data_IF_301965402106
#
_entry.id   IF_301965402106
#
_cell.length_a   1.000
_cell.length_b   1.000
_cell.length_c   1.000
_cell.angle_alpha   90.00
_cell.angle_beta   90.00
_cell.angle_gamma   90.00
#
_symmetry.space_group_name_H-M   'P 1'
#
loop_
_entity.id
_entity.type
_entity.pdbx_description
1 polymer ?
#
# COMPACT_ATOMS: atom_id res chain seq x y z
N UNK A 1 47.36 -6.47 -43.98
CA UNK A 1 47.10 -4.66 -44.18
C UNK A 1 45.55 -4.47 -44.08
N UNK A 2 44.84 -5.49 -44.93
CA UNK A 2 43.49 -5.26 -45.32
C UNK A 2 42.41 -5.36 -44.43
N UNK A 3 42.91 -6.37 -43.35
CA UNK A 3 42.08 -6.51 -41.92
C UNK A 3 42.21 -5.46 -41.15
N UNK A 4 42.69 -4.43 -40.69
CA UNK A 4 42.73 -3.28 -39.92
C UNK A 4 42.16 -2.38 -40.36
N UNK A 5 41.62 -2.16 -41.65
CA UNK A 5 40.66 -0.86 -41.99
C UNK A 5 39.04 -1.87 -41.46
N UNK A 6 38.59 -3.15 -41.83
CA UNK A 6 37.55 -3.66 -41.11
C UNK A 6 37.54 -3.20 -39.62
N UNK A 7 38.46 -3.65 -39.00
CA UNK A 7 38.13 -3.49 -36.98
C UNK A 7 37.96 -2.13 -36.90
N UNK A 8 38.37 -0.93 -37.77
CA UNK A 8 38.15 0.76 -37.32
C UNK A 8 37.09 0.44 -37.80
N UNK A 9 36.06 0.82 -38.90
CA UNK A 9 35.03 0.56 -38.91
C UNK A 9 34.29 -0.04 -38.19
N UNK A 10 34.04 -1.14 -37.72
CA UNK A 10 32.88 -2.00 -36.89
C UNK A 10 33.13 -1.53 -35.36
N UNK A 11 34.33 -0.74 -35.36
CA UNK A 11 34.66 0.09 -33.93
C UNK A 11 33.91 1.70 -33.83
N UNK A 12 33.92 1.73 -35.40
CA UNK A 12 33.04 3.50 -35.56
C UNK A 12 31.79 2.80 -35.64
N UNK A 13 31.38 1.97 -36.25
CA UNK A 13 29.75 1.78 -36.00
C UNK A 13 29.14 1.31 -35.00
N UNK A 14 30.28 0.30 -33.70
CA UNK A 14 29.58 -0.57 -32.71
C UNK A 14 28.96 1.01 -32.03
N UNK A 15 30.39 1.78 -32.19
CA UNK A 15 30.32 2.96 -31.00
C UNK A 15 28.80 3.93 -31.32
N UNK A 16 28.98 4.28 -32.91
CA UNK A 16 27.10 4.93 -32.99
C UNK A 16 26.25 4.16 -32.72
N UNK A 17 26.26 2.76 -32.82
CA UNK A 17 24.77 2.15 -32.44
C UNK A 17 25.12 2.08 -30.77
N UNK A 18 26.14 1.66 -30.02
CA UNK A 18 26.00 1.71 -28.60
C UNK A 18 25.23 3.49 -28.41
N UNK A 19 25.81 4.42 -28.77
CA UNK A 19 25.43 5.55 -28.58
C UNK A 19 23.84 6.27 -28.73
N UNK A 20 23.84 5.21 -30.03
CA UNK A 20 21.98 5.33 -30.15
C UNK A 20 21.14 4.57 -29.32
N UNK A 21 21.63 3.73 -29.02
CA UNK A 21 20.87 3.15 -27.69
C UNK A 21 20.90 3.54 -26.16
N UNK A 22 22.24 4.13 -25.95
CA UNK A 22 22.04 5.16 -24.91
C UNK A 22 21.35 6.02 -24.58
N UNK A 23 21.13 6.64 -25.98
CA UNK A 23 20.26 8.10 -26.20
C UNK A 23 18.60 7.54 -26.20
N UNK A 24 18.29 6.27 -27.03
CA UNK A 24 16.97 6.16 -26.94
C UNK A 24 16.43 5.76 -25.46
N UNK A 25 17.66 5.34 -24.72
CA UNK A 25 16.90 4.04 -22.91
C UNK A 25 16.98 5.60 -22.72
N UNK A 26 18.08 6.46 -22.51
CA UNK A 26 17.63 7.91 -21.42
C UNK A 26 16.32 8.71 -21.90
N UNK A 27 15.79 8.84 -22.96
CA UNK A 27 14.69 9.21 -23.61
C UNK A 27 13.67 8.09 -22.99
N UNK A 28 13.56 7.86 -23.11
CA UNK A 28 12.67 6.22 -22.72
C UNK A 28 12.79 6.99 -20.96
N UNK A 29 13.50 6.42 -20.21
CA UNK A 29 14.16 7.30 -18.64
C UNK A 29 13.47 7.74 -18.29
N UNK A 30 13.27 9.40 -19.18
CA UNK A 30 13.32 10.28 -18.83
C UNK A 30 11.43 10.71 -19.31
N UNK A 31 10.63 10.07 -20.27
CA UNK A 31 9.59 9.80 -20.27
C UNK A 31 8.95 9.29 -18.99
N UNK A 32 9.46 7.87 -18.65
CA UNK A 32 8.94 7.48 -16.97
C UNK A 32 8.88 7.90 -16.22
N UNK A 33 9.74 8.43 -15.87
CA UNK A 33 9.64 9.50 -14.96
C UNK A 33 9.22 10.79 -14.97
N UNK A 34 9.48 11.16 -16.04
CA UNK A 34 8.45 12.66 -15.84
C UNK A 34 6.98 12.22 -15.51
N UNK A 35 6.06 10.87 -16.44
CA UNK A 35 4.98 10.61 -16.48
C UNK A 35 4.63 10.06 -14.66
N UNK A 36 5.73 9.44 -14.05
CA UNK A 36 5.15 9.12 -12.76
C UNK A 36 5.27 10.74 -11.88
N UNK A 37 5.59 11.41 -12.12
CA UNK A 37 6.17 12.92 -11.52
C UNK A 37 4.39 13.87 -11.38
N UNK A 38 4.59 13.48 -13.00
CA UNK A 38 2.67 14.31 -13.21
C UNK A 38 1.64 13.49 -12.49
N UNK A 39 1.68 12.00 -12.53
CA UNK A 39 0.72 11.51 -11.67
C UNK A 39 0.97 12.12 -10.49
N UNK A 40 1.84 12.25 -9.50
CA UNK A 40 1.95 12.12 -8.35
C UNK A 40 1.53 13.69 -8.02
N UNK A 41 1.82 14.65 -8.91
CA UNK A 41 1.30 15.99 -8.65
C UNK A 41 0.06 16.31 -9.10
N UNK A 42 -0.81 15.45 -10.22
CA UNK A 42 -2.14 15.31 -10.19
C UNK A 42 -2.98 15.51 -8.76
N UNK A 43 -2.38 13.79 -8.17
CA UNK A 43 -2.92 13.06 -7.06
C UNK A 43 -2.46 14.47 -5.49
N UNK A 44 -1.30 14.92 -5.65
CA UNK A 44 -1.01 15.87 -4.84
C UNK A 44 -1.65 17.46 -4.37
N UNK A 45 -2.07 17.51 -5.73
CA UNK A 45 -2.73 19.10 -6.34
C UNK A 45 -4.46 18.81 -5.80
N UNK A 46 -4.59 17.84 -6.35
CA UNK A 46 -6.27 17.45 -5.73
C UNK A 46 -6.66 17.58 -4.81
N UNK A 47 -5.64 16.39 -4.10
CA UNK A 47 -5.65 16.22 -2.20
C UNK A 47 -5.61 17.15 -1.57
N UNK A 48 -4.68 18.92 -1.59
CA UNK A 48 -4.48 19.91 -1.32
C UNK A 48 -5.73 20.47 -1.41
N UNK A 49 -6.36 20.79 -2.43
CA UNK A 49 -7.61 21.11 -2.72
C UNK A 49 -8.62 20.70 -1.82
N UNK A 50 -8.62 19.60 -1.85
CA UNK A 50 -9.98 18.37 -1.02
C UNK A 50 -9.93 19.33 0.35
N UNK A 51 -8.83 18.99 1.16
CA UNK A 51 -8.27 19.36 2.17
C UNK A 51 -8.23 20.63 2.83
N UNK A 52 -8.11 21.80 1.78
CA UNK A 52 -8.37 23.35 1.46
C UNK A 52 -10.06 23.14 1.92
N UNK A 53 -10.81 23.26 1.27
CA UNK A 53 -12.10 22.99 0.99
C UNK A 53 -12.92 21.97 2.07
N UNK A 54 -12.17 20.99 2.89
CA UNK A 54 -12.86 20.67 4.20
C UNK A 54 -12.52 22.07 5.43
N UNK A 55 -11.13 22.17 5.33
CA UNK A 55 -11.22 23.46 6.17
C UNK A 55 -11.63 24.59 6.67
N UNK A 56 -12.15 25.21 4.93
CA UNK A 56 -13.26 26.01 4.71
C UNK A 56 -14.72 25.98 5.16
N UNK A 57 -15.05 24.56 5.22
CA UNK A 57 -16.63 24.52 6.04
C UNK A 57 -16.75 25.58 7.14
N UNK A 58 -18.11 25.56 7.17
CA UNK A 58 -18.63 26.25 8.30
C UNK A 58 -18.35 25.79 9.40
N UNK A 59 -18.25 26.47 10.64
CA UNK A 59 -18.99 25.68 12.15
C UNK A 59 -19.57 26.14 12.74
N UNK A 60 -20.78 27.00 11.78
CA UNK A 60 -21.99 26.88 12.62
C UNK A 60 -22.42 25.85 12.87
N UNK A 61 -23.07 25.34 13.92
CA UNK A 61 -23.84 24.30 14.08
C UNK A 61 -25.18 23.99 13.62
N UNK A 62 -25.75 25.13 12.85
CA UNK A 62 -26.91 25.44 11.97
C UNK A 62 -26.58 24.82 10.39
N UNK A 63 -25.34 24.40 10.38
CA UNK A 63 -25.04 24.38 8.92
C UNK A 63 -24.55 23.05 8.97
N UNK A 64 -24.00 21.95 9.81
CA UNK A 64 -23.50 20.74 9.25
C UNK A 64 -24.18 19.94 8.80
N UNK A 65 -25.03 19.76 8.98
CA UNK A 65 -25.76 18.88 7.80
C UNK A 65 -25.47 19.07 6.08
N UNK A 66 -25.61 20.64 6.26
CA UNK A 66 -24.94 21.52 4.68
C UNK A 66 -23.31 20.72 4.29
N UNK A 67 -22.79 20.85 5.69
CA UNK A 67 -21.16 20.96 5.21
C UNK A 67 -21.33 19.37 5.16
N UNK A 68 -21.97 18.20 6.22
CA UNK A 68 -21.68 16.83 5.73
C UNK A 68 -21.96 16.43 4.51
N UNK A 69 -23.36 17.22 4.13
CA UNK A 69 -24.19 17.15 2.71
C UNK A 69 -22.64 17.36 1.29
N UNK A 70 -22.11 18.54 1.81
CA UNK A 70 -21.13 19.13 0.74
C UNK A 70 -19.75 17.78 1.07
N UNK A 71 -19.06 17.83 1.85
CA UNK A 71 -18.15 16.80 1.80
C UNK A 71 -18.16 15.55 1.69
N UNK A 72 -18.94 14.96 1.59
CA UNK A 72 -19.24 13.55 0.56
C UNK A 72 -19.89 13.85 -0.75
N UNK A 73 -20.39 14.97 -1.37
CA UNK A 73 -20.26 15.33 -2.32
C UNK A 73 -19.20 15.17 -2.96
N UNK A 74 -18.32 16.18 -2.68
CA UNK A 74 -16.98 16.45 -3.25
C UNK A 74 -16.44 15.62 -2.93
N UNK A 75 -16.19 14.68 -2.08
CA UNK A 75 -15.57 13.48 -2.29
C UNK A 75 -15.68 12.50 -3.15
N UNK A 76 -16.78 12.57 -3.65
CA UNK A 76 -17.45 11.78 -4.41
C UNK A 76 -17.09 11.76 -5.95
N UNK A 77 -17.26 13.23 -6.20
CA UNK A 77 -16.58 14.20 -7.68
C UNK A 77 -15.08 13.96 -7.57
N UNK A 78 -14.35 13.96 -6.52
CA UNK A 78 -12.86 13.99 -6.81
C UNK A 78 -12.77 12.38 -7.08
N UNK A 79 -13.03 11.86 -6.91
CA UNK A 79 -13.01 10.29 -7.15
C UNK A 79 -13.28 10.22 -8.43
N UNK A 80 -14.70 10.56 -8.68
CA UNK A 80 -14.91 10.44 -9.94
C UNK A 80 -13.99 11.38 -11.31
N UNK A 81 -13.29 12.19 -10.78
CA UNK A 81 -12.53 13.39 -11.36
C UNK A 81 -10.91 12.47 -11.88
N UNK A 82 -10.37 11.90 -10.75
CA UNK A 82 -9.09 11.11 -10.67
C UNK A 82 -9.19 9.81 -11.31
N UNK A 83 -10.97 9.26 -11.21
CA UNK A 83 -11.07 7.79 -12.02
C UNK A 83 -11.10 8.50 -13.90
N UNK A 84 -11.83 9.58 -13.76
CA UNK A 84 -11.86 9.74 -15.62
C UNK A 84 -10.54 10.10 -15.83
N UNK A 85 -9.51 10.62 -15.02
CA UNK A 85 -8.58 11.07 -15.85
C UNK A 85 -7.62 9.99 -16.06
N UNK A 86 -7.56 8.43 -15.22
CA UNK A 86 -7.14 7.62 -14.87
C UNK A 86 -7.52 7.04 -16.76
N UNK A 87 -8.40 7.17 -16.62
CA UNK A 87 -9.37 6.11 -17.84
C UNK A 87 -9.17 6.35 -18.63
N UNK A 88 -8.85 8.09 -19.08
CA UNK A 88 -8.83 9.03 -20.39
C UNK A 88 -7.06 9.17 -20.81
N UNK A 89 -6.18 8.77 -19.59
CA UNK A 89 -4.53 8.71 -20.23
C UNK A 89 -4.16 7.31 -20.10
N UNK A 90 -4.84 6.35 -19.06
CA UNK A 90 -4.03 5.23 -19.39
C UNK A 90 -4.77 4.08 -20.49
N UNK A 91 -4.01 2.84 -20.96
CA UNK A 91 -4.99 1.67 -21.76
C UNK A 91 -5.47 0.64 -20.74
N UNK A 92 -7.00 0.95 -20.48
CA UNK A 92 -7.04 -0.18 -19.28
C UNK A 92 -8.04 -1.15 -20.62
N UNK A 93 -8.02 -2.30 -20.00
CA UNK A 93 -8.73 -3.59 -20.79
C UNK A 93 -10.06 -3.72 -20.67
N UNK A 94 -10.19 -3.48 -18.63
CA UNK A 94 -11.69 -3.26 -18.51
C UNK A 94 -11.68 -2.02 -17.51
N UNK A 95 -12.55 -0.59 -17.87
CA UNK A 95 -12.42 0.30 -17.63
C UNK A 95 -13.14 0.96 -16.60
N UNK A 96 -13.53 -0.77 -15.81
CA UNK A 96 -13.93 -0.51 -14.25
C UNK A 96 -12.69 0.01 -13.17
N UNK A 97 -12.96 0.91 -13.25
CA UNK A 97 -11.94 1.38 -12.03
C UNK A 97 -13.11 1.63 -10.36
N UNK A 98 -12.30 1.91 -9.23
CA UNK A 98 -13.10 2.21 -7.83
C UNK A 98 -13.68 3.18 -7.93
N UNK A 99 -14.53 3.97 -7.44
CA UNK A 99 -14.64 5.47 -7.91
C UNK A 99 -15.79 4.96 -5.99
N UNK A 100 -15.59 5.69 -5.53
CA UNK A 100 -16.19 6.50 -4.14
C UNK A 100 -18.23 6.68 -4.42
N UNK A 101 -18.94 5.51 -4.22
CA UNK A 101 -19.95 5.25 -4.34
C UNK A 101 -20.57 6.65 -5.20
N UNK A 102 -21.18 5.55 -6.63
CA UNK A 102 -22.24 7.17 -7.34
C UNK A 102 -23.58 7.15 -7.00
N UNK A 103 -23.92 6.35 -6.24
CA UNK A 103 -25.24 6.55 -5.13
C UNK A 103 -25.05 8.07 -4.83
N UNK A 104 -26.41 8.64 -5.17
CA UNK A 104 -26.80 10.27 -4.84
C UNK A 104 -27.04 10.36 -6.71
N UNK A 105 -26.20 10.64 -7.06
CA UNK A 105 -25.94 10.83 -8.83
C UNK A 105 -26.30 10.77 -9.56
N UNK A 106 -27.29 11.97 -10.23
CA UNK A 106 -28.43 12.01 -11.00
C UNK A 106 -27.78 11.05 -12.53
N UNK A 107 -28.56 10.17 -12.90
CA UNK A 107 -28.40 8.97 -13.83
C UNK A 107 -28.28 9.70 -15.34
N UNK A 108 -28.82 10.97 -15.17
CA UNK A 108 -28.82 11.69 -16.41
C UNK A 108 -27.67 12.44 -16.62
N UNK A 109 -26.84 13.30 -15.55
CA UNK A 109 -25.78 13.74 -15.40
C UNK A 109 -24.52 12.63 -15.80
N UNK A 110 -24.37 11.81 -14.87
CA UNK A 110 -23.73 10.05 -15.67
C UNK A 110 -23.70 10.38 -17.52
N UNK A 111 -24.97 9.97 -18.13
CA UNK A 111 -25.17 10.05 -19.45
C UNK A 111 -24.35 10.82 -19.71
N UNK A 112 -24.74 12.14 -19.54
CA UNK A 112 -23.71 13.36 -20.44
C UNK A 112 -22.59 13.63 -19.97
N UNK A 113 -22.25 12.91 -18.85
CA UNK A 113 -20.41 12.48 -18.84
C UNK A 113 -20.08 11.47 -19.94
N UNK A 114 -20.72 10.22 -20.01
CA UNK A 114 -19.96 9.23 -20.99
C UNK A 114 -20.45 9.70 -22.15
N UNK A 115 -21.09 10.58 -22.52
CA UNK A 115 -20.93 11.74 -23.63
C UNK A 115 -19.85 12.99 -23.82
N UNK A 116 -19.42 13.25 -22.67
CA UNK A 116 -18.73 14.36 -22.60
C UNK A 116 -17.36 14.17 -23.79
N UNK A 117 -16.98 15.11 -24.56
CA UNK A 117 -15.37 14.87 -24.80
C UNK A 117 -14.08 14.92 -24.33
N UNK A 118 -14.57 15.56 -22.83
CA UNK A 118 -13.41 15.47 -21.74
C UNK A 118 -13.97 15.47 -20.92
N UNK A 119 -14.34 14.66 -20.00
CA UNK A 119 -14.84 13.53 -18.57
C UNK A 119 -14.30 14.29 -18.05
N UNK A 120 -13.03 14.61 -17.60
CA UNK A 120 -12.34 14.63 -16.18
C UNK A 120 -12.90 16.40 -16.53
N UNK A 121 -12.66 17.28 -17.52
CA UNK A 121 -12.70 18.49 -17.56
C UNK A 121 -14.60 18.77 -17.09
N UNK A 122 -15.41 17.98 -17.87
CA UNK A 122 -16.91 17.97 -17.25
C UNK A 122 -16.98 18.03 -15.58
N UNK A 123 -16.29 16.71 -15.12
CA UNK A 123 -16.30 16.65 -13.50
C UNK A 123 -15.89 17.85 -12.63
N UNK A 124 -14.38 18.00 -13.58
CA UNK A 124 -13.96 19.45 -12.64
C UNK A 124 -14.90 21.02 -12.40
N UNK A 125 -15.45 20.57 -13.79
CA UNK A 125 -16.69 22.15 -14.14
C UNK A 125 -17.91 21.52 -12.93
N UNK A 126 -18.22 20.52 -12.42
CA UNK A 126 -19.07 20.34 -11.52
C UNK A 126 -18.53 20.66 -9.97
N UNK A 127 -17.34 20.24 -9.65
CA UNK A 127 -16.69 20.61 -9.00
C UNK A 127 -16.81 21.49 -8.32
N UNK A 128 -16.18 22.82 -9.50
CA UNK A 128 -16.42 23.86 -9.67
C UNK A 128 -17.70 25.11 -9.32
N UNK A 129 -18.82 24.67 -9.72
CA UNK A 129 -19.83 24.84 -9.64
C UNK A 129 -20.40 24.46 -8.04
N UNK A 130 -20.21 23.10 -7.49
CA UNK A 130 -20.83 23.15 -6.32
C UNK A 130 -20.16 23.85 -5.07
N UNK A 131 -18.56 23.89 -5.66
CA UNK A 131 -17.77 25.07 -4.71
C UNK A 131 -18.47 26.24 -4.41
N UNK A 132 -18.86 26.75 -5.67
CA UNK A 132 -19.52 28.06 -6.11
C UNK A 132 -21.07 28.43 -5.36
N UNK A 133 -21.56 27.20 -5.41
CA UNK A 133 -22.96 26.99 -4.51
C UNK A 133 -23.15 26.71 -3.16
N UNK A 134 -22.12 26.35 -2.72
CA UNK A 134 -21.31 25.86 -0.96
C UNK A 134 -21.07 27.57 -0.64
N UNK A 135 -20.10 28.30 -1.35
CA UNK A 135 -20.26 29.76 -1.16
C UNK A 135 -20.84 30.69 -0.64
N UNK A 136 -21.81 30.59 -1.98
CA UNK A 136 -23.35 31.42 -2.00
C UNK A 136 -23.96 30.74 -0.75
N UNK A 137 -24.66 29.60 -0.75
CA UNK A 137 -25.47 29.47 0.87
C UNK A 137 -24.23 29.51 2.21
N UNK A 138 -23.39 30.32 1.96
CA UNK A 138 -22.20 30.13 3.43
C UNK A 138 -21.86 28.58 4.16
N UNK A 139 -21.98 27.70 3.17
CA UNK A 139 -21.77 26.51 3.62
C UNK A 139 -20.14 26.19 3.76
N UNK A 140 -19.65 27.24 2.45
CA UNK A 140 -18.73 27.78 3.12
C UNK A 140 -17.94 28.96 3.31
N UNK A 141 -17.49 29.14 4.06
CA UNK A 141 -16.85 30.80 4.52
C UNK A 141 -15.63 31.29 5.16
N UNK A 142 -14.98 31.59 4.00
CA UNK A 142 -13.82 32.23 3.90
C UNK A 142 -13.97 33.03 2.72
N UNK A 143 -13.30 34.29 2.97
CA UNK A 143 -12.72 35.26 1.89
C UNK A 143 -12.38 34.99 0.54
N UNK A 144 -12.65 35.35 -1.07
CA UNK A 144 -12.91 35.18 -2.05
C UNK A 144 -11.15 34.44 -2.55
N UNK A 145 -9.91 35.72 -2.05
CA UNK A 145 -8.71 35.49 -2.27
C UNK A 145 -8.57 34.26 -1.90
N UNK A 146 -8.75 33.21 -0.34
CA UNK A 146 -8.48 32.27 -0.19
C UNK A 146 -9.33 30.99 -0.26
N UNK A 147 -10.58 31.35 -1.32
CA UNK A 147 -10.66 30.22 -2.05
C UNK A 147 -10.67 29.86 -3.28
N UNK A 148 -9.86 31.28 -3.81
CA UNK A 148 -9.63 31.18 -5.30
C UNK A 148 -7.74 30.03 -5.15
N UNK A 149 -7.30 30.22 -4.12
CA UNK A 149 -6.10 29.15 -3.78
C UNK A 149 -6.70 27.41 -4.64
N UNK A 150 -7.77 26.99 -3.73
CA UNK A 150 -8.53 26.19 -3.76
C UNK A 150 -9.13 25.83 -5.76
N UNK A 151 -9.33 26.80 -6.11
CA UNK A 151 -9.49 26.48 -7.98
C UNK A 151 -8.35 26.42 -8.29
N UNK A 152 -7.27 27.40 -7.69
CA UNK A 152 -5.98 27.19 -8.29
C UNK A 152 -5.16 25.70 -8.68
N UNK A 153 -4.89 24.99 -7.48
CA UNK A 153 -5.19 23.79 -6.98
C UNK A 153 -5.70 22.70 -7.75
N UNK A 154 -6.70 23.06 -8.24
CA UNK A 154 -7.98 21.79 -8.85
C UNK A 154 -7.33 22.24 -10.51
N UNK A 155 -7.48 23.48 -11.31
CA UNK A 155 -6.74 23.48 -12.18
C UNK A 155 -4.82 23.26 -12.39
N UNK A 156 -4.03 23.56 -11.36
CA UNK A 156 -2.85 22.97 -11.49
C UNK A 156 -2.94 21.31 -11.62
N UNK A 157 -3.71 20.97 -11.51
CA UNK A 157 -3.56 19.24 -11.35
C UNK A 157 -4.51 18.92 -12.62
N UNK A 158 -5.21 19.63 -13.88
CA UNK A 158 -5.74 19.95 -14.74
C UNK A 158 -4.44 19.96 -15.35
N UNK A 159 -3.65 20.85 -15.46
CA UNK A 159 -2.36 21.75 -15.60
C UNK A 159 -1.59 20.23 -16.21
N UNK A 160 -1.28 19.52 -15.26
CA UNK A 160 -0.48 18.21 -15.23
C UNK A 160 -0.75 17.13 -15.86
N UNK A 161 -2.66 16.89 -16.10
CA UNK A 161 -3.08 15.88 -16.89
C UNK A 161 -2.82 16.56 -18.44
N UNK A 162 -3.04 17.30 -18.65
CA UNK A 162 -2.80 17.96 -20.18
C UNK A 162 -1.40 17.54 -20.39
N UNK A 163 -0.30 17.62 -19.70
CA UNK A 163 1.32 17.94 -19.92
C UNK A 163 1.36 16.05 -20.20
N UNK A 164 1.04 15.49 -19.19
CA UNK A 164 0.83 14.01 -19.34
C UNK A 164 0.57 13.66 -20.11
N UNK A 165 -0.58 14.07 -20.78
CA UNK A 165 -1.17 13.80 -22.31
C UNK A 165 -0.55 14.07 -23.74
N UNK A 166 0.00 15.16 -23.32
CA UNK A 166 1.53 15.26 -24.63
C UNK A 166 2.21 14.40 -24.70
N UNK A 167 2.64 13.92 -23.70
CA UNK A 167 3.65 12.94 -23.18
C UNK A 167 2.73 11.13 -23.86
N UNK A 168 1.91 11.18 -23.51
CA UNK A 168 1.22 9.84 -24.38
C UNK A 168 1.14 9.79 -25.82
N UNK A 169 0.05 11.22 -26.11
CA UNK A 169 -0.09 11.14 -27.50
C UNK A 169 1.22 11.48 -28.74
N UNK A 170 2.36 12.08 -28.26
CA UNK A 170 3.36 12.12 -28.55
C UNK A 170 4.65 11.28 -28.66
N UNK A 171 4.86 10.48 -29.51
CA UNK A 171 5.81 9.15 -29.53
C UNK A 171 7.24 9.67 -29.39
N UNK A 172 8.25 8.97 -29.22
CA UNK A 172 9.79 8.71 -29.29
C UNK A 172 9.56 9.11 -31.21
N UNK A 173 10.18 10.23 -31.91
CA UNK A 173 9.96 10.15 -33.16
C UNK A 173 10.67 8.77 -33.90
N UNK A 174 9.11 8.66 -34.92
CA UNK A 174 9.28 6.89 -35.40
C UNK A 174 10.84 7.29 -36.39
N UNK A 175 11.46 8.24 -36.91
CA UNK A 175 12.37 7.90 -37.92
C UNK A 175 13.54 7.26 -37.12
N UNK A 176 13.68 7.63 -35.77
CA UNK A 176 14.96 7.39 -35.39
C UNK A 176 15.06 6.08 -34.37
N UNK A 177 13.72 5.20 -34.48
CA UNK A 177 13.32 4.12 -33.75
C UNK A 177 13.63 3.51 -34.98
N UNK A 178 13.13 3.70 -36.22
CA UNK A 178 13.32 2.48 -37.08
C UNK A 178 14.57 2.40 -37.50
N UNK A 179 15.90 3.81 -37.67
CA UNK A 179 17.15 3.65 -38.29
C UNK A 179 17.74 2.81 -36.95
N UNK A 180 17.53 2.95 -36.14
CA UNK A 180 18.25 2.14 -34.81
C UNK A 180 17.54 0.62 -34.89
N UNK A 181 16.44 0.22 -34.96
CA UNK A 181 16.35 -1.02 -35.63
C UNK A 181 17.49 -1.62 -36.90
N UNK A 182 16.80 -0.74 -37.83
CA UNK A 182 17.92 -1.26 -39.38
C UNK A 182 19.51 -1.12 -39.12
N UNK A 183 19.94 -0.47 -37.67
CA UNK A 183 21.63 -0.37 -37.36
C UNK A 183 21.75 -2.07 -36.34
N UNK A 184 20.46 -2.41 -35.28
CA UNK A 184 20.14 -3.59 -35.02
C UNK A 184 20.50 -4.68 -35.28
N UNK A 185 19.85 -4.74 -36.32
CA UNK A 185 19.45 -6.09 -37.41
C UNK A 185 20.93 -5.70 -38.79
N UNK A 186 21.52 -5.04 -38.78
CA UNK A 186 22.66 -5.08 -39.65
C UNK A 186 24.00 -5.17 -38.47
N UNK A 187 23.76 -4.93 -37.30
CA UNK A 187 25.20 -5.28 -36.24
C UNK A 187 24.74 -6.64 -36.08
N UNK A 188 23.10 -7.41 -35.63
CA UNK A 188 23.14 -9.03 -35.47
C UNK A 188 23.82 -9.74 -36.79
N UNK A 189 23.80 -9.65 -38.48
CA UNK A 189 24.27 -10.32 -39.18
C UNK A 189 25.69 -9.89 -39.21
N UNK A 190 26.33 -8.87 -38.82
CA UNK A 190 27.88 -8.02 -39.53
C UNK A 190 28.83 -9.13 -38.30
N UNK A 191 28.35 -8.53 -37.29
CA UNK A 191 28.81 -9.60 -35.95
C UNK A 191 28.83 -10.85 -36.37
N UNK A 192 28.85 -11.93 -36.55
CA UNK A 192 29.00 -13.18 -36.81
C UNK A 192 30.02 -13.21 -37.81
N UNK A 193 30.58 -12.47 -38.84
CA UNK A 193 31.11 -11.99 -39.77
C UNK A 193 32.31 -11.94 -38.87
N UNK A 194 32.19 -10.89 -38.86
CA UNK A 194 33.04 -9.66 -38.20
C UNK A 194 33.87 -10.77 -37.24
N UNK A 195 33.60 -11.60 -35.99
CA UNK A 195 33.91 -12.22 -35.14
C UNK A 195 34.69 -13.34 -35.74
N UNK A 196 34.47 -14.00 -37.15
CA UNK A 196 34.62 -15.52 -37.40
C UNK A 196 36.45 -15.00 -37.95
N UNK A 197 36.28 -13.85 -38.40
CA UNK A 197 38.36 -12.86 -39.07
C UNK A 197 38.94 -13.11 -38.09
N UNK A 198 38.04 -12.37 -36.72
CA UNK A 198 39.56 -11.29 -35.96
C UNK A 198 39.18 -12.73 -34.18
N UNK A 199 38.67 -13.70 -34.44
CA UNK A 199 38.64 -14.67 -32.82
C UNK A 199 39.21 -15.87 -33.22
N UNK A 200 40.06 -16.43 -33.06
CA UNK A 200 41.13 -17.35 -33.72
C UNK A 200 40.44 -18.81 -33.18
N UNK A 201 39.60 -18.94 -31.90
CA UNK A 201 38.50 -19.67 -31.55
C UNK A 201 37.25 -20.04 -31.92
N UNK A 202 36.48 -20.43 -32.67
CA UNK A 202 35.18 -20.47 -33.23
C UNK A 202 34.15 -20.83 -31.94
N UNK A 203 34.20 -21.29 -31.26
CA UNK A 203 33.32 -21.33 -29.94
C UNK A 203 33.37 -19.56 -29.04
N UNK A 204 34.68 -19.45 -28.94
CA UNK A 204 34.68 -18.17 -28.29
C UNK A 204 34.11 -17.10 -28.82
N UNK A 205 34.26 -17.12 -30.31
CA UNK A 205 33.50 -16.20 -31.36
C UNK A 205 31.93 -16.16 -31.20
N UNK A 206 31.36 -17.36 -31.20
CA UNK A 206 29.64 -17.69 -30.63
C UNK A 206 29.70 -17.41 -29.63
N UNK A 207 30.08 -17.13 -28.12
CA UNK A 207 29.68 -17.17 -27.05
C UNK A 207 29.83 -14.97 -26.96
N UNK A 208 31.23 -14.63 -27.98
CA UNK A 208 31.10 -13.05 -27.71
C UNK A 208 30.24 -12.33 -28.39
N UNK A 209 29.87 -13.27 -29.76
CA UNK A 209 28.65 -12.48 -30.61
C UNK A 209 27.09 -12.63 -30.06
N UNK A 210 26.74 -13.69 -29.54
CA UNK A 210 25.66 -13.93 -28.54
C UNK A 210 25.50 -12.83 -27.59
N UNK A 211 26.74 -12.88 -26.66
CA UNK A 211 26.14 -12.08 -25.34
C UNK A 211 26.69 -10.41 -25.80
N UNK A 212 27.19 -9.89 -26.85
CA UNK A 212 26.93 -8.92 -27.16
C UNK A 212 26.03 -8.33 -28.06
N UNK A 213 25.20 -9.13 -28.70
CA UNK A 213 24.11 -9.13 -29.55
C UNK A 213 23.30 -9.13 -28.95
N UNK A 214 23.05 -9.55 -27.88
CA UNK A 214 22.09 -10.15 -27.19
C UNK A 214 21.86 -8.66 -26.31
N UNK A 215 22.58 -7.96 -25.86
CA UNK A 215 23.22 -7.21 -24.66
C UNK A 215 22.10 -5.80 -25.85
N UNK A 216 22.79 -5.71 -26.86
CA UNK A 216 21.81 -4.68 -27.64
C UNK A 216 20.65 -4.63 -27.82
N UNK A 217 20.12 -5.97 -27.97
CA UNK A 217 19.11 -6.24 -28.48
C UNK A 217 18.14 -6.01 -27.05
N UNK A 218 18.77 -6.59 -25.64
CA UNK A 218 17.82 -6.35 -24.59
C UNK A 218 18.00 -5.19 -24.58
N UNK A 219 18.50 -3.80 -24.53
CA UNK A 219 18.58 -2.33 -24.42
C UNK A 219 17.68 -1.68 -25.10
N UNK A 220 17.83 -2.63 -26.17
CA UNK A 220 16.28 -1.98 -26.95
C UNK A 220 15.41 -1.70 -26.99
N UNK A 221 14.71 -3.33 -26.28
CA UNK A 221 13.68 -3.77 -25.40
C UNK A 221 13.04 -3.13 -24.82
N UNK A 222 14.10 -3.07 -23.62
CA UNK A 222 14.05 -2.45 -22.16
C UNK A 222 13.67 -0.95 -22.66
N UNK A 223 14.07 -0.21 -23.47
CA UNK A 223 14.01 1.19 -23.69
C UNK A 223 12.47 1.55 -24.74
N UNK A 224 11.91 -0.01 -24.93
CA UNK A 224 10.59 0.33 -26.02
C UNK A 224 9.60 -0.11 -24.37
N UNK A 225 9.80 -0.96 -23.63
CA UNK A 225 8.73 -1.12 -22.44
C UNK A 225 8.75 0.09 -21.68
N UNK A 226 10.11 0.36 -21.18
CA UNK A 226 9.49 2.09 -20.03
C UNK A 226 9.07 2.99 -21.05
N UNK A 227 9.04 3.34 -22.32
CA UNK A 227 8.57 4.21 -23.00
C UNK A 227 7.29 4.43 -23.17
N UNK A 228 6.76 3.12 -22.61
CA UNK A 228 4.80 3.07 -22.84
C UNK A 228 4.15 2.67 -21.69
N UNK A 229 4.31 3.57 -20.12
CA UNK A 229 4.17 3.24 -19.14
C UNK A 229 2.72 3.11 -18.55
N UNK A 230 2.30 3.39 -20.16
CA UNK A 230 0.42 3.94 -19.64
C UNK A 230 -0.42 2.54 -20.27
N UNK A 231 0.08 1.22 -20.44
CA UNK A 231 -0.71 -0.10 -20.23
C UNK A 231 -0.87 -0.64 -19.50
N UNK A 232 -1.18 -2.36 -19.38
CA UNK A 232 -1.28 -3.15 -18.18
C UNK A 232 -0.21 -4.18 -18.19
N UNK A 233 1.02 -4.09 -18.92
CA UNK A 233 2.43 -4.83 -18.65
C UNK A 233 2.63 -4.54 -17.06
N UNK A 234 3.50 -5.78 -16.88
CA UNK A 234 3.93 -5.64 -15.64
C UNK A 234 4.77 -4.72 -14.93
N UNK A 235 5.24 -3.61 -15.66
CA UNK A 235 6.52 -2.65 -15.59
C UNK A 235 5.72 -1.34 -15.86
N UNK A 236 4.71 -1.55 -16.32
CA UNK A 236 3.41 -0.15 -16.38
C UNK A 236 3.17 0.50 -14.66
N UNK A 237 2.69 1.41 -15.11
CA UNK A 237 2.21 2.47 -13.58
C UNK A 237 0.69 1.64 -13.04
N UNK A 238 1.35 0.94 -11.84
CA UNK A 238 -0.04 0.95 -11.09
C UNK A 238 -1.39 1.21 -10.96
N UNK A 239 -2.22 1.76 -12.51
CA UNK A 239 -2.78 2.92 -11.77
C UNK A 239 -4.29 2.15 -11.49
N UNK A 240 -4.72 0.84 -11.31
CA UNK A 240 -5.57 0.79 -10.29
C UNK A 240 -5.55 0.95 -8.39
N UNK A 241 -4.10 0.35 -8.25
CA UNK A 241 -3.74 0.83 -6.80
C UNK A 241 -3.51 2.53 -6.88
N UNK A 242 -3.38 2.95 -8.07
CA UNK A 242 -3.02 4.83 -7.87
C UNK A 242 -4.74 5.24 -7.37
N UNK A 243 -5.45 4.85 -8.17
CA UNK A 243 -7.07 5.12 -7.49
C UNK A 243 -7.47 4.72 -6.30
N UNK A 244 -7.34 3.72 -6.10
CA UNK A 244 -7.87 3.15 -4.43
C UNK A 244 -7.15 3.76 -3.44
N UNK A 245 -5.20 4.18 -3.81
CA UNK A 245 -4.97 4.92 -3.01
C UNK A 245 -5.11 6.48 -2.88
N UNK A 246 -5.96 7.01 -4.36
CA UNK A 246 -6.47 8.45 -4.18
C UNK A 246 -7.99 8.04 -3.26
N UNK A 247 -8.70 7.05 -3.15
CA UNK A 247 -9.88 7.11 -2.55
C UNK A 247 -9.69 6.46 -1.51
N UNK A 248 -8.79 6.25 -0.70
CA UNK A 248 -8.29 5.82 0.72
C UNK A 248 -8.07 7.37 1.27
N UNK A 249 -7.19 8.10 0.65
CA UNK A 249 -6.53 9.57 1.04
C UNK A 249 -8.35 10.07 1.24
N UNK A 250 -8.89 10.15 0.45
CA UNK A 250 -10.11 11.16 0.37
C UNK A 250 -11.36 10.34 1.94
N UNK A 251 -11.36 9.42 1.69
CA UNK A 251 -12.19 8.63 2.87
C UNK A 251 -11.80 8.87 3.97
N UNK A 252 -9.91 8.54 4.54
CA UNK A 252 -9.58 9.23 5.58
C UNK A 252 -9.68 10.54 5.89
N UNK A 253 -9.50 11.82 5.01
CA UNK A 253 -9.69 12.95 5.39
C UNK A 253 -11.10 13.27 5.20
N UNK A 254 -12.34 12.67 5.42
CA UNK A 254 -14.26 12.53 5.72
C UNK A 254 -13.68 12.41 6.96
N UNK A 255 -12.76 11.54 7.61
CA UNK A 255 -13.05 11.06 9.14
C UNK A 255 -13.28 12.23 10.39
N UNK A 256 -13.96 12.41 11.10
CA UNK A 256 -14.20 13.60 12.00
C UNK A 256 -13.09 13.68 12.65
N UNK A 257 -12.35 12.80 13.31
CA UNK A 257 -11.05 12.70 13.71
C UNK A 257 -9.88 13.68 12.56
N UNK A 258 -9.48 13.56 11.46
CA UNK A 258 -8.99 14.08 10.55
C UNK A 258 -9.35 15.90 10.52
N UNK A 259 -10.62 16.16 10.82
CA UNK A 259 -10.94 17.59 10.74
C UNK A 259 -10.50 17.93 12.31
N UNK A 260 -10.41 17.29 13.65
CA UNK A 260 -10.42 17.84 14.93
C UNK A 260 -9.07 18.13 15.19
N UNK A 261 -8.46 19.45 15.53
CA UNK A 261 -7.50 19.39 15.89
C UNK A 261 -6.74 18.56 17.34
N UNK A 262 -5.33 18.07 17.16
CA UNK A 262 -5.72 17.44 18.82
C UNK A 262 -5.76 18.12 19.65
N UNK A 263 -5.56 17.71 21.12
CA UNK A 263 -5.39 18.70 21.97
C UNK A 263 -4.12 19.13 22.24
N UNK A 264 -3.61 19.84 23.26
CA UNK A 264 -2.17 20.12 23.32
C UNK A 264 -2.42 20.54 24.83
N UNK A 265 -1.33 19.71 25.62
CA UNK A 265 -1.31 20.01 27.10
C UNK A 265 0.02 20.69 27.25
N UNK A 266 0.42 21.93 27.76
CA UNK A 266 1.52 22.91 27.74
C UNK A 266 2.21 22.60 28.74
N UNK A 267 2.11 21.65 29.70
CA UNK A 267 2.97 20.94 30.58
C UNK A 267 4.10 20.08 30.56
N UNK A 268 3.83 19.39 29.24
CA UNK A 268 4.06 18.24 28.50
C UNK A 268 5.44 18.78 27.56
N UNK A 269 5.02 20.24 27.50
CA UNK A 269 6.05 20.63 26.35
C UNK A 269 7.70 21.49 27.11
N UNK A 270 7.39 21.35 28.56
CA UNK A 270 8.54 22.07 29.02
C UNK A 270 10.24 21.21 28.81
N UNK A 271 10.03 20.25 27.94
CA UNK A 271 11.16 19.61 27.44
C UNK A 271 11.70 19.96 25.99
N UNK A 272 11.64 21.66 26.38
CA UNK A 272 12.47 21.84 24.47
C UNK A 272 13.62 21.45 24.45
N UNK A 273 14.60 21.45 25.63
CA UNK A 273 15.92 20.63 25.20
C UNK A 273 15.77 19.42 24.64
N UNK A 274 15.00 18.42 24.51
CA UNK A 274 14.99 17.30 23.33
C UNK A 274 14.49 17.59 22.10
N UNK A 275 15.84 18.22 21.42
CA UNK A 275 15.53 18.16 20.25
C UNK A 275 16.33 16.83 19.42
N UNK A 276 15.47 15.84 19.83
CA UNK A 276 15.95 14.54 19.52
C UNK A 276 14.51 13.29 19.41
N UNK A 277 13.09 13.90 19.27
CA UNK A 277 12.26 13.22 18.78
C UNK A 277 11.88 13.01 17.53
N UNK A 278 12.00 11.95 17.03
CA UNK A 278 11.80 10.80 15.93
C UNK A 278 10.25 10.76 16.24
N UNK A 279 9.51 11.22 15.38
CA UNK A 279 8.21 10.91 15.82
C UNK A 279 7.62 9.62 15.09
N UNK A 280 7.62 8.14 15.85
CA UNK A 280 7.04 7.21 15.34
C UNK A 280 5.60 6.75 15.89
N UNK A 281 4.40 6.28 14.92
CA UNK A 281 2.48 6.20 15.35
C UNK A 281 3.47 5.12 15.89
N UNK A 282 2.80 4.68 17.43
CA UNK A 282 2.56 3.28 17.91
C UNK A 282 1.49 3.10 18.48
N UNK A 283 1.14 1.90 17.69
CA UNK A 283 -0.49 1.71 16.70
C UNK A 283 -1.08 1.24 18.12
N UNK A 284 -0.13 0.54 19.25
CA UNK A 284 -0.57 0.20 20.23
C UNK A 284 -1.05 1.28 21.33
N UNK A 285 -0.99 2.16 21.37
CA UNK A 285 -1.46 3.62 22.14
C UNK A 285 -2.72 4.15 21.69
N UNK A 286 -2.95 4.39 20.49
CA UNK A 286 -4.47 4.20 19.99
C UNK A 286 -5.42 3.46 19.73
N UNK A 287 -6.00 3.55 20.66
CA UNK A 287 -7.38 2.96 20.78
C UNK A 287 -8.68 3.46 19.99
N UNK A 288 -8.78 2.61 19.03
CA UNK A 288 -10.02 3.30 18.09
C UNK A 288 -11.17 3.58 18.69
N UNK A 289 -12.10 4.95 18.63
CA UNK A 289 -13.36 4.70 19.11
C UNK A 289 -14.38 4.11 17.98
N UNK A 290 -13.98 3.11 17.08
CA UNK A 290 -14.91 2.72 16.30
C UNK A 290 -15.23 1.46 16.68
N UNK A 291 -14.53 0.79 17.81
CA UNK A 291 -15.20 -0.72 18.28
C UNK A 291 -16.34 -0.66 18.91
N UNK A 292 -17.48 0.01 18.72
CA UNK A 292 -18.67 -0.52 19.36
C UNK A 292 -20.03 0.07 18.53
N UNK A 293 -20.57 -0.91 17.78
CA UNK A 293 -21.81 -1.39 17.90
C UNK A 293 -22.50 -2.17 16.63
N UNK A 294 -22.81 -3.14 17.24
CA UNK A 294 -23.49 -4.15 16.19
C UNK A 294 -24.77 -3.81 16.34
N UNK A 295 -25.97 -3.07 15.46
CA UNK A 295 -26.85 -2.78 15.85
C UNK A 295 -28.20 -4.72 16.08
N UNK A 296 -27.98 -4.92 17.13
CA UNK A 296 -28.76 -6.52 17.31
C UNK A 296 -30.50 -5.68 17.51
N UNK A 297 -30.98 -5.42 16.69
CA UNK A 297 -32.62 -5.13 16.74
C UNK A 297 -33.20 -6.31 17.50
N UNK A 298 -34.07 -5.90 18.71
CA UNK A 298 -35.52 -6.41 19.29
C UNK A 298 -35.36 -5.44 20.68
N UNK A 299 -36.39 -5.29 21.40
CA UNK A 299 -38.09 -5.49 20.79
C UNK A 299 -38.82 -4.76 22.18
N UNK A 300 -39.66 -3.88 21.69
CA UNK A 300 -40.81 -3.16 23.31
C UNK A 300 -41.17 -4.12 23.69
N UNK A 301 -40.91 -3.75 25.15
CA UNK A 301 -42.46 -3.84 26.26
C UNK A 301 -41.84 -2.88 27.25
N UNK A 302 -43.24 -2.10 27.45
CA UNK A 302 -43.46 -1.34 28.93
C UNK A 302 -44.45 -2.20 29.73
N UNK A 303 -44.26 -2.72 30.81
CA UNK A 303 -45.37 -2.43 31.95
C UNK A 303 -44.51 -2.40 33.52
N UNK A 304 -45.36 -1.35 34.18
CA UNK A 304 -45.50 -0.76 35.47
C UNK A 304 -44.78 -0.98 36.80
N UNK A 305 -44.57 -0.48 37.79
CA UNK A 305 -45.00 -0.87 39.01
C UNK A 305 -44.02 -0.10 40.26
N UNK A 306 -43.94 0.70 40.77
CA UNK A 306 -44.00 1.09 42.48
C UNK A 306 -43.35 0.40 43.16
N UNK A 307 -41.98 0.98 44.12
CA UNK A 307 -41.96 1.39 45.45
C UNK A 307 -40.29 1.46 46.32
N UNK A 308 -40.23 3.13 46.70
CA UNK A 308 -39.45 3.24 46.99
C UNK A 308 -38.05 2.66 48.09
N UNK A 309 -37.15 3.04 48.03
CA UNK A 309 -35.85 3.51 49.69
C UNK A 309 -34.24 3.66 49.22
N UNK A 310 -33.88 4.80 49.01
CA UNK A 310 -32.86 4.91 49.22
C UNK A 310 -32.39 4.74 50.92
N UNK A 311 -30.98 5.34 51.10
CA UNK A 311 -29.78 4.87 50.61
C UNK A 311 -29.08 3.98 51.39
N UNK A 312 -27.54 3.50 51.04
CA UNK A 312 -25.96 3.71 51.46
C UNK A 312 -24.94 3.51 50.73
N UNK A 313 -24.44 4.08 50.10
CA UNK A 313 -22.46 4.57 50.05
C UNK A 313 -21.75 3.43 49.40
N UNK A 314 -21.54 3.51 48.25
CA UNK A 314 -20.07 3.51 47.86
C UNK A 314 -19.32 1.74 47.97
N UNK A 315 -18.84 0.93 47.29
CA UNK A 315 -17.91 1.36 45.71
C UNK A 315 -18.31 -0.11 44.68
N UNK A 316 -17.85 0.67 43.39
CA UNK A 316 -18.14 -0.16 41.90
C UNK A 316 -17.91 -1.05 42.08
N UNK A 317 -18.26 -2.07 41.47
CA UNK A 317 -18.39 -3.89 40.75
C UNK A 317 -17.21 -3.44 39.75
N UNK A 318 -16.22 -4.65 39.29
CA UNK A 318 -16.05 -5.54 38.70
C UNK A 318 -17.18 -5.23 37.04
N UNK A 319 -16.16 -5.16 35.92
CA UNK A 319 -16.32 -5.36 35.02
C UNK A 319 -14.97 -5.75 34.14
N UNK A 320 -14.48 -7.01 34.06
CA UNK A 320 -14.62 -7.11 32.15
C UNK A 320 -13.98 -6.65 31.33
N UNK A 321 -12.51 -7.05 30.87
CA UNK A 321 -11.86 -7.09 29.94
C UNK A 321 -12.31 -7.64 28.70
N UNK A 322 -12.77 -7.00 27.70
CA UNK A 322 -12.55 -7.83 26.67
C UNK A 322 -12.54 -7.20 25.11
N UNK A 323 -10.93 -7.10 24.20
CA UNK A 323 -10.98 -6.69 23.30
C UNK A 323 -9.96 -4.83 23.46
N UNK A 324 -8.97 -5.45 23.12
CA UNK A 324 -7.81 -4.93 22.36
C UNK A 324 -6.44 -6.17 21.71
N UNK A 325 -6.29 -6.29 21.06
CA UNK A 325 -5.27 -5.08 19.98
C UNK A 325 -4.74 -6.21 18.82
N UNK A 326 -4.51 -5.48 17.87
CA UNK A 326 -3.76 -6.11 16.77
C UNK A 326 -2.12 -5.14 16.40
N UNK A 327 -1.55 -5.85 17.07
CA UNK A 327 -0.15 -5.89 17.18
C UNK A 327 0.65 -6.47 18.21
N UNK A 328 -0.04 -7.60 19.12
CA UNK A 328 0.18 -8.38 20.18
C UNK A 328 1.33 -9.49 19.94
N UNK A 329 1.85 -9.83 20.68
CA UNK A 329 2.58 -11.16 20.50
C UNK A 329 1.57 -12.29 20.71
N UNK A 330 1.81 -13.16 20.19
CA UNK A 330 0.69 -14.53 20.45
C UNK A 330 0.45 -14.42 21.81
N UNK A 331 -1.00 -14.00 22.56
CA UNK A 331 -1.66 -14.26 23.77
C UNK A 331 -0.94 -15.95 24.23
N UNK A 332 -0.12 -15.94 25.15
CA UNK A 332 0.23 -16.99 25.99
C UNK A 332 -0.50 -18.18 26.02
N UNK A 333 -1.95 -18.07 26.01
CA UNK A 333 -3.09 -19.23 25.66
C UNK A 333 -2.42 -19.81 24.02
N UNK A 334 -2.61 -18.92 22.95
CA UNK A 334 -2.58 -19.44 21.82
C UNK A 334 -0.94 -20.11 21.03
N UNK A 335 0.13 -19.41 21.87
CA UNK A 335 1.74 -19.70 22.13
C UNK A 335 1.48 -21.49 22.50
N UNK A 336 0.85 -21.76 23.94
CA UNK A 336 0.40 -22.91 24.17
C UNK A 336 -0.31 -23.77 23.74
N UNK A 337 -1.93 -23.24 22.61
CA UNK A 337 -2.59 -24.39 21.98
C UNK A 337 -1.15 -24.36 20.60
N UNK A 338 -0.22 -23.59 19.86
CA UNK A 338 0.00 -23.88 19.03
C UNK A 338 1.42 -25.16 19.00
N UNK A 339 1.93 -25.08 20.33
CA UNK A 339 2.79 -26.19 20.95
C UNK A 339 2.43 -26.78 21.09
N UNK A 340 1.34 -27.32 21.76
CA UNK A 340 0.48 -28.61 22.03
C UNK A 340 -0.50 -29.21 20.51
N UNK A 341 -0.23 -28.69 18.97
CA UNK A 341 -0.66 -28.95 18.28
C UNK A 341 0.90 -29.29 17.64
N UNK A 342 1.83 -28.79 17.66
CA UNK A 342 3.18 -28.46 16.98
C UNK A 342 4.25 -30.34 17.55
N UNK A 343 3.73 -30.50 19.13
CA UNK A 343 4.24 -31.59 19.58
C UNK A 343 3.29 -32.10 20.43
N UNK A 344 2.74 -33.65 19.45
CA UNK A 344 1.15 -33.94 19.52
C UNK A 344 1.19 -35.34 20.70
N UNK A 345 2.94 -35.34 20.89
CA UNK A 345 3.32 -36.33 22.24
C UNK A 345 3.34 -35.72 23.38
N UNK A 346 3.32 -34.81 23.22
CA UNK A 346 4.09 -34.22 24.50
C UNK A 346 2.85 -33.59 25.80
N UNK A 347 2.76 -33.96 27.29
CA UNK A 347 1.37 -33.48 27.56
C UNK A 347 1.55 -32.08 28.09
N UNK A 348 0.05 -31.45 27.77
CA UNK A 348 0.06 -30.06 27.98
C UNK A 348 0.44 -29.44 29.10
N UNK A 349 0.89 -30.23 30.36
CA UNK A 349 1.39 -29.59 31.55
C UNK A 349 3.10 -29.70 31.51
N UNK A 350 3.25 -30.64 30.47
CA UNK A 350 5.43 -30.51 30.05
C UNK A 350 4.88 -29.02 29.35
N UNK A 351 4.16 -28.79 28.30
CA UNK A 351 4.76 -27.33 27.23
C UNK A 351 4.13 -26.45 27.95
N UNK A 352 3.51 -26.05 28.61
CA UNK A 352 3.26 -25.61 29.61
C UNK A 352 4.72 -24.94 30.73
N UNK A 353 5.27 -26.18 31.55
CA UNK A 353 6.36 -26.17 31.87
C UNK A 353 7.85 -25.20 31.47
N UNK A 354 7.61 -25.69 29.49
CA UNK A 354 8.84 -25.44 28.76
C UNK A 354 8.17 -24.08 28.58
N UNK A 355 7.17 -23.74 27.72
CA UNK A 355 6.71 -21.99 28.01
C UNK A 355 7.45 -21.26 29.34
N UNK A 356 6.93 -21.46 30.37
CA UNK A 356 7.34 -21.24 31.81
C UNK A 356 9.17 -20.44 31.67
N UNK A 357 9.60 -21.42 31.48
CA UNK A 357 11.25 -21.38 31.44
C UNK A 357 11.69 -20.73 30.11
N UNK A 358 11.06 -20.81 28.96
CA UNK A 358 11.33 -19.46 27.97
C UNK A 358 11.01 -18.32 28.33
N UNK A 359 9.90 -17.64 29.36
CA UNK A 359 10.02 -16.24 30.22
C UNK A 359 8.96 -16.28 29.63
N UNK A 360 7.53 -16.78 28.91
CA UNK A 360 6.39 -16.21 28.53
C UNK A 360 5.57 -16.61 29.47
N UNK A 361 5.18 -15.56 30.41
CA UNK A 361 4.54 -15.33 31.58
C UNK A 361 3.14 -15.54 31.62
N UNK A 362 2.46 -16.89 32.34
CA UNK A 362 1.31 -16.93 32.90
C UNK A 362 1.16 -16.91 34.09
N UNK A 363 0.54 -15.78 33.67
CA UNK A 363 -0.34 -15.24 35.38
C UNK A 363 -1.40 -14.77 34.85
N UNK A 364 -2.40 -15.79 34.46
CA UNK A 364 -3.94 -15.52 34.37
C UNK A 364 -4.71 -16.90 34.86
N UNK A 365 -5.58 -17.34 35.72
CA UNK A 365 -6.19 -17.65 36.58
C UNK A 365 -6.82 -19.13 35.23
N UNK A 366 -6.73 -20.02 34.98
CA UNK A 366 -7.38 -20.88 34.46
C UNK A 366 -8.54 -21.20 34.86
N UNK A 367 -10.01 -20.44 34.56
CA UNK A 367 -11.15 -20.97 34.85
C UNK A 367 -11.65 -22.02 34.42
N UNK A 368 -11.92 -22.95 34.61
CA UNK A 368 -13.17 -23.97 33.90
C UNK A 368 -13.88 -23.54 32.30
N UNK A 369 -12.98 -23.94 31.55
CA UNK A 369 -13.66 -24.07 30.06
C UNK A 369 -14.10 -25.50 29.24
N UNK A 370 -15.24 -25.85 29.21
CA UNK A 370 -15.39 -27.13 29.04
C UNK A 370 -14.87 -27.30 27.31
N UNK A 371 -14.61 -28.54 27.44
CA UNK A 371 -14.38 -29.27 25.68
C UNK A 371 -15.16 -28.96 24.85
N UNK A 372 -14.82 -28.14 23.78
CA UNK A 372 -15.83 -28.61 22.63
C UNK A 372 -14.89 -28.47 21.31
N UNK A 373 -14.36 -29.51 20.85
CA UNK A 373 -13.97 -29.85 19.58
C UNK A 373 -14.54 -28.80 18.27
N UNK A 374 -13.52 -27.53 17.99
CA UNK A 374 -13.95 -27.13 16.40
C UNK A 374 -13.74 -28.37 15.11
N UNK A 375 -14.31 -28.00 14.60
CA UNK A 375 -15.09 -29.28 13.04
C UNK A 375 -13.65 -28.51 12.32
N UNK A 376 -13.17 -29.39 11.31
CA UNK A 376 -11.63 -29.00 10.32
C UNK A 376 -11.89 -27.95 9.52
N UNK A 377 -13.52 -27.51 9.05
CA UNK A 377 -13.82 -26.42 7.83
C UNK A 377 -13.16 -25.40 8.06
N UNK A 378 -13.39 -24.70 9.58
CA UNK A 378 -12.89 -23.60 9.96
C UNK A 378 -11.66 -23.26 10.32
N UNK A 379 -10.44 -24.24 9.47
CA UNK A 379 -9.10 -24.35 10.06
C UNK A 379 -8.91 -24.35 8.65
N UNK A 380 -9.30 -24.31 7.36
CA UNK A 380 -8.51 -23.98 6.17
C UNK A 380 -8.62 -22.37 5.83
N UNK A 381 -9.87 -22.19 6.38
CA UNK A 381 -10.12 -20.57 6.30
C UNK A 381 -8.87 -20.01 7.10
N UNK A 382 -9.33 -20.14 8.19
CA UNK A 382 -7.98 -19.89 9.55
C UNK A 382 -6.54 -20.06 9.08
N UNK A 383 -6.07 -20.97 8.30
CA UNK A 383 -4.67 -21.09 8.16
C UNK A 383 -4.19 -20.21 6.77
N UNK A 384 -4.92 -19.65 5.68
CA UNK A 384 -4.95 -18.81 4.94
C UNK A 384 -4.65 -17.71 5.27
N UNK A 385 -5.21 -17.00 5.89
CA UNK A 385 -5.32 -15.70 6.46
C UNK A 385 -4.45 -15.33 7.60
N UNK A 386 -3.85 -15.76 8.06
CA UNK A 386 -3.16 -15.77 8.95
C UNK A 386 -1.54 -16.06 8.88
N UNK A 387 -0.78 -15.88 7.83
CA UNK A 387 0.36 -16.71 7.17
C UNK A 387 1.42 -15.39 7.25
N UNK A 388 0.98 -14.27 7.82
CA UNK A 388 2.01 -13.24 7.78
C UNK A 388 2.13 -12.35 9.54
N UNK A 389 1.04 -12.06 9.99
CA UNK A 389 1.13 -12.60 11.57
C UNK A 389 1.97 -12.70 12.35
N UNK A 390 2.07 -14.40 11.92
CA UNK A 390 2.47 -15.51 12.95
C UNK A 390 4.42 -15.73 12.73
N UNK A 391 4.53 -15.07 11.49
CA UNK A 391 6.25 -15.40 11.20
C UNK A 391 7.13 -14.71 11.86
N UNK A 392 6.70 -13.32 12.96
CA UNK A 392 7.46 -12.56 13.74
C UNK A 392 7.51 -13.12 14.80
N UNK A 393 6.19 -13.81 15.97
CA UNK A 393 6.37 -14.77 16.85
C UNK A 393 6.54 -15.86 17.04
N UNK A 394 6.55 -16.65 15.88
CA UNK A 394 7.14 -17.80 15.83
C UNK A 394 8.96 -18.01 15.72
N UNK A 395 9.05 -16.73 14.88
CA UNK A 395 10.79 -16.43 14.84
C UNK A 395 11.78 -15.96 16.31
N UNK A 396 10.53 -15.55 17.20
CA UNK A 396 10.99 -15.01 18.35
C UNK A 396 10.75 -16.55 19.41
N UNK A 397 10.52 -17.08 19.09
CA UNK A 397 9.76 -18.58 19.89
C UNK A 397 11.06 -19.67 19.46
N UNK A 398 11.57 -19.26 17.88
CA UNK A 398 12.44 -19.99 17.76
C UNK A 398 14.42 -19.84 18.14
N UNK A 399 14.21 -18.64 18.18
CA UNK A 399 15.39 -17.36 18.67
C UNK A 399 15.28 -18.64 20.63
N UNK A 400 14.47 -17.78 20.65
CA UNK A 400 14.56 -18.43 22.63
C UNK A 400 14.80 -20.12 22.81
N UNK A 401 14.17 -20.71 21.95
CA UNK A 401 14.33 -22.14 22.01
C UNK A 401 15.66 -22.69 21.27
N UNK A 402 16.52 -22.49 20.79
CA UNK A 402 18.05 -22.15 19.95
C UNK A 402 18.84 -21.42 21.14
N UNK A 403 18.48 -20.64 21.87
CA UNK A 403 19.48 -20.18 22.60
C UNK A 403 19.17 -20.94 24.10
N UNK A 404 18.18 -21.09 24.24
CA UNK A 404 17.79 -22.18 25.40
C UNK A 404 18.81 -23.53 25.25
N UNK A 405 18.30 -24.43 24.08
CA UNK A 405 19.40 -25.12 23.57
C UNK A 405 20.88 -25.25 23.58
N UNK A 406 21.55 -24.08 23.60
CA UNK A 406 22.78 -23.73 23.79
C UNK A 406 23.62 -23.52 25.27
N UNK A 407 22.38 -23.08 25.97
CA UNK A 407 23.14 -22.52 27.73
C UNK A 407 23.13 -23.92 28.38
N UNK A 408 24.55 -23.56 29.16
CA UNK A 408 24.81 -24.53 30.14
C UNK A 408 24.30 -24.30 31.30
N UNK A 409 23.38 -24.76 31.40
CA UNK A 409 22.00 -24.53 32.84
C UNK A 409 22.07 -26.10 33.10
N UNK A 410 21.48 -26.02 34.49
CA UNK A 410 21.04 -27.41 35.21
C UNK A 410 20.29 -27.65 34.74
N UNK A 411 18.98 -27.28 34.36
CA UNK A 411 17.82 -27.51 33.22
C UNK A 411 18.00 -27.74 32.06
N UNK A 412 18.55 -27.42 31.17
CA UNK A 412 18.97 -27.66 30.25
C UNK A 412 19.85 -29.16 30.31
N UNK A 413 20.33 -29.12 30.89
CA UNK A 413 20.94 -31.15 31.31
C UNK A 413 20.24 -32.09 31.48
N UNK A 414 18.80 -31.81 31.53
CA UNK A 414 17.31 -32.70 31.61
C UNK A 414 17.05 -33.24 30.71
N UNK A 415 17.69 -34.82 29.96
CA UNK A 415 17.22 -35.06 28.92
C UNK A 415 16.07 -35.45 28.35
N UNK A 416 15.09 -35.41 29.04
CA UNK A 416 13.88 -35.24 28.49
C UNK A 416 13.32 -34.01 28.01
N UNK A 417 13.59 -32.89 28.64
CA UNK A 417 13.31 -31.31 28.55
C UNK A 417 14.38 -31.18 27.03
N UNK A 418 15.37 -31.90 27.08
CA UNK A 418 16.11 -31.18 26.12
C UNK A 418 15.65 -32.45 24.41
N UNK A 419 15.68 -33.25 25.02
CA UNK A 419 14.54 -33.93 23.24
C UNK A 419 12.98 -33.59 23.32
N UNK A 420 12.35 -32.60 23.95
CA UNK A 420 11.14 -32.09 23.64
C UNK A 420 11.44 -30.75 22.99
N UNK A 421 12.79 -29.98 23.57
CA UNK A 421 12.91 -28.46 23.14
C UNK A 421 13.65 -28.96 21.70
N UNK A 422 14.40 -30.05 21.18
CA UNK A 422 14.91 -30.32 19.83
C UNK A 422 13.70 -30.68 19.24
N UNK A 423 12.65 -31.09 19.51
CA UNK A 423 11.51 -32.04 18.55
C UNK A 423 11.02 -30.63 18.11
N UNK A 424 11.06 -29.67 19.16
CA UNK A 424 9.94 -28.35 18.89
C UNK A 424 11.09 -27.38 17.71
N UNK A 425 12.19 -27.31 17.61
CA UNK A 425 13.07 -26.36 17.12
C UNK A 425 13.15 -27.09 15.53
N UNK A 426 12.87 -29.00 15.66
CA UNK A 426 12.91 -29.15 14.33
C UNK A 426 10.88 -29.26 13.33
N UNK A 427 10.44 -28.94 14.26
CA UNK A 427 8.70 -29.14 14.28
C UNK A 427 8.69 -27.30 13.31
N UNK A 428 9.74 -26.07 14.28
CA UNK A 428 9.35 -25.04 13.43
C UNK A 428 10.23 -24.82 12.68
N UNK A 429 11.14 -25.26 12.30
CA UNK A 429 12.54 -25.51 10.92
C UNK A 429 11.49 -25.81 9.54
N UNK A 430 10.54 -26.92 10.07
CA UNK A 430 9.79 -27.62 8.92
C UNK A 430 8.41 -26.10 8.44
N UNK A 431 8.22 -25.83 9.32
CA UNK A 431 7.40 -24.96 8.85
C UNK A 431 7.26 -23.58 8.63
N UNK A 432 8.39 -23.08 8.83
CA UNK A 432 9.21 -21.96 8.39
C UNK A 432 10.86 -22.40 7.58
N UNK A 433 10.67 -21.76 5.95
CA UNK A 433 11.72 -21.79 5.10
C UNK A 433 12.55 -21.05 6.08
N UNK A 434 14.01 -21.30 5.93
CA UNK A 434 14.64 -20.37 6.55
C UNK A 434 15.04 -19.07 6.11
N UNK A 435 14.98 -17.97 6.20
CA UNK A 435 15.86 -16.98 5.77
C UNK A 435 17.38 -16.83 5.98
N UNK A 436 17.88 -16.70 5.01
CA UNK A 436 19.48 -16.94 4.99
C UNK A 436 20.08 -15.11 5.27
N UNK A 437 20.52 -15.06 7.15
CA UNK A 437 20.85 -14.11 7.07
C UNK A 437 21.89 -13.24 6.05
N UNK A 438 21.66 -12.16 5.73
CA UNK A 438 22.93 -11.23 5.54
C UNK A 438 23.76 -10.62 6.28
#
# INVERSE_FOLDING_TARGET
MEMQGIGTIWSGFSFVLGFLIVFRSNQAYSRFWESVTLFQQIGGEWLNAFSNLLCFCSRDPEKQDQVYEFRYFLSRLMSLLHCNTLQTLCELSDDSLEVLDIGGLNPKSLWHLEKSPDRSKTVLLWISCLIMEAHHKKTIEVPGPILSRAFQELSQGMVCVTDLRKIRDVPFPFPYSQYLLYMLIAHWILAPLVASQVVLRPWWAGIMVLVVSTSYWTLFYIAQEIDQPFGEDANDLPVREMQQQFNTKLQFFLEPASTKIPDFTLESSQHLHVLRSSYKINPSAITSPYSMTSVTAQSFHMDDGHRTATPERQDSSREVQGFSSLLDPLEPRMIHELLSMLLPDVDAAHVKHMLQILGIDDQTELGTLEEKPYQSEDFERLHEQLHEERRASLNDVSVRVDDFLRQESPESQEPELQRSFASLSEALAKTMPRVKRI
#
